data_IF_670999444303
#
_entry.id   IF_670999444303
#
_cell.length_a   1.000
_cell.length_b   1.000
_cell.length_c   1.000
_cell.angle_alpha   90.00
_cell.angle_beta   90.00
_cell.angle_gamma   90.00
#
_symmetry.space_group_name_H-M   'P 1'
#
loop_
_entity.id
_entity.type
_entity.pdbx_description
1 polymer ?
#
# COMPACT_ATOMS: atom_id res chain seq x y z
N UNK A 1 -23.74 -28.72 -45.11
CA UNK A 1 -22.90 -27.15 -44.97
C UNK A 1 -23.03 -26.73 -43.54
N UNK A 2 -21.91 -27.23 -42.47
CA UNK A 2 -21.62 -26.36 -41.48
C UNK A 2 -21.31 -24.90 -41.41
N UNK A 3 -21.92 -24.29 -41.54
CA UNK A 3 -21.87 -22.70 -41.12
C UNK A 3 -20.69 -22.31 -40.09
N UNK A 4 -19.48 -22.13 -40.53
CA UNK A 4 -18.11 -21.86 -40.16
C UNK A 4 -18.45 -20.14 -39.29
N UNK A 5 -18.82 -20.62 -37.94
CA UNK A 5 -18.84 -19.35 -36.90
C UNK A 5 -17.51 -18.31 -37.43
N UNK A 6 -18.34 -17.11 -38.06
CA UNK A 6 -17.18 -16.30 -37.77
C UNK A 6 -16.26 -15.93 -36.29
N UNK A 7 -14.77 -15.85 -36.61
CA UNK A 7 -14.25 -16.16 -35.58
C UNK A 7 -13.97 -15.10 -34.56
N UNK A 8 -14.39 -14.09 -35.09
CA UNK A 8 -14.47 -12.61 -34.60
C UNK A 8 -15.74 -12.51 -33.60
N UNK A 9 -16.83 -13.37 -33.93
CA UNK A 9 -18.26 -13.76 -32.96
C UNK A 9 -17.60 -14.27 -31.98
N UNK A 10 -17.06 -15.38 -32.63
CA UNK A 10 -16.73 -16.75 -31.15
C UNK A 10 -15.67 -15.93 -30.23
N UNK A 11 -14.40 -15.00 -30.72
CA UNK A 11 -13.30 -14.51 -29.51
C UNK A 11 -14.37 -13.35 -29.03
N UNK A 12 -15.27 -12.58 -29.45
CA UNK A 12 -16.06 -12.05 -28.88
C UNK A 12 -17.24 -12.08 -27.51
N UNK A 13 -17.40 -13.66 -27.80
CA UNK A 13 -18.13 -14.45 -26.67
C UNK A 13 -17.04 -14.94 -25.75
N UNK A 14 -16.21 -15.37 -25.87
CA UNK A 14 -15.08 -16.07 -25.20
C UNK A 14 -14.05 -14.84 -24.44
N UNK A 15 -14.18 -13.84 -24.67
CA UNK A 15 -13.68 -12.27 -24.01
C UNK A 15 -14.42 -11.90 -23.19
N UNK A 16 -16.35 -11.92 -23.17
CA UNK A 16 -16.66 -11.24 -22.35
C UNK A 16 -16.96 -12.56 -21.77
N UNK A 17 -17.51 -13.20 -21.61
CA UNK A 17 -17.26 -14.28 -20.88
C UNK A 17 -16.16 -14.43 -19.62
N UNK A 18 -14.89 -14.53 -19.77
CA UNK A 18 -13.66 -14.65 -19.42
C UNK A 18 -13.85 -13.11 -18.54
N UNK A 19 -14.46 -12.06 -18.83
CA UNK A 19 -14.35 -10.80 -18.21
C UNK A 19 -15.23 -10.67 -16.86
N UNK A 20 -16.48 -11.61 -17.40
CA UNK A 20 -17.60 -11.85 -16.82
C UNK A 20 -17.26 -12.85 -15.45
N UNK A 21 -16.68 -14.19 -15.55
CA UNK A 21 -16.03 -15.08 -14.37
C UNK A 21 -14.78 -14.21 -13.51
N UNK A 22 -14.13 -13.63 -14.34
CA UNK A 22 -13.22 -12.72 -13.73
C UNK A 22 -13.84 -11.83 -12.65
N UNK A 23 -14.64 -11.26 -13.07
CA UNK A 23 -16.01 -10.15 -12.04
C UNK A 23 -15.85 -10.86 -10.91
N UNK A 24 -16.62 -12.09 -11.10
CA UNK A 24 -17.28 -13.14 -10.13
C UNK A 24 -16.42 -13.61 -9.56
N UNK A 25 -15.22 -13.74 -9.72
CA UNK A 25 -14.22 -14.73 -9.13
C UNK A 25 -13.44 -13.50 -8.06
N UNK A 26 -13.32 -12.41 -8.60
CA UNK A 26 -12.78 -11.11 -7.78
C UNK A 26 -13.55 -11.19 -6.82
N UNK A 27 -14.96 -10.85 -6.43
CA UNK A 27 -15.75 -10.79 -5.54
C UNK A 27 -16.38 -12.46 -4.50
N UNK A 28 -15.97 -13.47 -5.08
CA UNK A 28 -15.90 -14.24 -4.79
C UNK A 28 -14.85 -14.88 -3.77
N UNK A 29 -13.47 -14.81 -4.31
CA UNK A 29 -12.34 -14.90 -3.34
C UNK A 29 -12.30 -13.41 -2.43
N UNK A 30 -12.87 -12.30 -2.24
CA UNK A 30 -13.19 -10.93 -1.58
C UNK A 30 -14.06 -11.64 -0.22
N UNK A 31 -15.16 -12.34 -0.74
CA UNK A 31 -15.97 -12.56 0.13
C UNK A 31 -15.06 -13.72 1.02
N UNK A 32 -14.57 -14.97 0.39
CA UNK A 32 -14.15 -16.17 1.13
C UNK A 32 -12.78 -15.20 2.38
N UNK A 33 -11.89 -14.59 1.47
CA UNK A 33 -11.19 -14.04 2.36
C UNK A 33 -11.53 -13.02 3.16
N UNK A 34 -12.39 -12.37 3.09
CA UNK A 34 -13.27 -11.26 4.38
C UNK A 34 -13.27 -12.46 5.79
N UNK A 35 -14.04 -13.61 5.02
CA UNK A 35 -14.57 -14.07 6.39
C UNK A 35 -13.06 -14.93 7.34
N UNK A 36 -12.29 -15.57 6.27
CA UNK A 36 -11.08 -16.31 6.85
C UNK A 36 -10.49 -15.15 7.60
N UNK A 37 -10.14 -13.99 7.21
CA UNK A 37 -9.19 -12.85 7.76
C UNK A 37 -10.26 -12.14 8.90
N UNK A 38 -11.48 -12.06 9.16
CA UNK A 38 -12.07 -12.17 10.28
C UNK A 38 -12.04 -12.63 11.35
N UNK A 39 -12.25 -14.34 11.01
CA UNK A 39 -11.85 -15.38 12.63
C UNK A 39 -10.50 -15.07 12.85
N UNK A 40 -9.87 -15.06 11.59
CA UNK A 40 -7.79 -14.72 11.95
C UNK A 40 -7.73 -13.85 12.56
N UNK A 41 -8.00 -12.56 12.83
CA UNK A 41 -7.94 -11.17 13.71
C UNK A 41 -8.58 -11.58 15.23
N UNK A 42 -9.92 -12.33 15.01
CA UNK A 42 -10.63 -12.24 16.02
C UNK A 42 -9.20 -13.56 17.16
N UNK A 43 -9.20 -14.81 16.90
CA UNK A 43 -8.51 -15.42 17.21
C UNK A 43 -6.83 -14.77 17.46
N UNK A 44 -6.55 -14.45 16.49
CA UNK A 44 -5.45 -13.70 17.03
C UNK A 44 -5.47 -12.67 18.37
N UNK A 45 -6.65 -11.69 18.31
CA UNK A 45 -6.94 -11.24 19.72
C UNK A 45 -6.86 -11.35 20.89
N UNK A 46 -7.56 -12.30 20.84
CA UNK A 46 -7.27 -13.42 22.00
C UNK A 46 -6.18 -14.03 22.50
N UNK A 47 -5.40 -15.01 21.14
CA UNK A 47 -3.74 -14.71 21.54
C UNK A 47 -2.85 -13.73 22.17
N UNK A 48 -3.51 -12.28 21.73
CA UNK A 48 -2.74 -10.93 22.25
C UNK A 48 -2.91 -10.96 23.45
N UNK A 49 -4.11 -11.31 23.61
CA UNK A 49 -4.91 -10.78 25.44
C UNK A 49 -4.07 -11.70 26.38
N UNK A 50 -4.01 -13.03 25.92
CA UNK A 50 -3.51 -13.76 26.74
C UNK A 50 -2.13 -13.93 26.70
N UNK A 51 -1.20 -13.33 25.50
CA UNK A 51 0.09 -13.34 26.16
C UNK A 51 0.75 -12.10 26.85
N UNK A 52 -0.44 -10.94 26.60
CA UNK A 52 -0.20 -10.19 27.46
C UNK A 52 -0.62 -10.10 29.11
N UNK A 53 -1.12 -10.64 29.27
CA UNK A 53 -0.91 -11.70 30.71
C UNK A 53 -0.06 -12.37 31.26
N UNK A 54 0.43 -12.57 30.14
CA UNK A 54 1.93 -13.65 30.86
C UNK A 54 3.39 -13.28 30.95
N UNK A 55 3.71 -13.40 32.03
CA UNK A 55 5.46 -12.62 32.26
C UNK A 55 5.74 -12.72 31.23
N UNK A 56 6.35 -13.84 30.95
CA UNK A 56 7.22 -14.62 29.65
C UNK A 56 7.40 -13.66 28.17
N UNK A 57 5.12 -13.25 28.08
CA UNK A 57 5.01 -12.85 26.45
C UNK A 57 5.44 -13.57 25.68
N UNK A 58 5.43 -15.17 26.19
CA UNK A 58 6.08 -16.21 25.15
C UNK A 58 5.63 -17.87 25.59
N UNK A 59 4.79 -18.19 24.84
CA UNK A 59 4.49 -19.62 25.58
C UNK A 59 4.68 -20.85 24.76
N UNK A 60 4.87 -21.82 24.98
CA UNK A 60 5.63 -22.84 24.30
C UNK A 60 4.31 -24.59 24.69
N UNK A 61 4.57 -25.16 23.72
CA UNK A 61 4.07 -26.20 23.88
C UNK A 61 4.51 -27.79 23.51
N UNK A 62 4.75 -28.66 23.88
CA UNK A 62 4.60 -30.15 23.14
C UNK A 62 3.97 -31.12 23.72
N UNK A 63 3.23 -31.76 22.77
CA UNK A 63 1.86 -32.82 22.84
C UNK A 63 2.57 -33.72 21.52
N UNK A 64 2.20 -35.15 22.30
CA UNK A 64 2.59 -36.11 21.45
C UNK A 64 1.74 -35.84 19.92
N UNK A 65 0.99 -34.95 19.68
CA UNK A 65 -0.05 -34.89 18.03
C UNK A 65 1.11 -33.33 17.51
N UNK A 66 1.22 -31.77 18.25
CA UNK A 66 1.92 -30.89 18.18
C UNK A 66 3.15 -30.82 19.16
N UNK A 67 3.91 -29.26 18.28
CA UNK A 67 4.62 -28.73 19.32
C UNK A 67 4.52 -27.12 18.71
N UNK A 68 4.82 -26.50 19.54
CA UNK A 68 4.86 -25.08 18.83
C UNK A 68 5.17 -23.40 19.96
N UNK A 69 5.49 -22.58 19.64
CA UNK A 69 5.26 -21.61 20.20
C UNK A 69 4.42 -20.40 19.88
N UNK A 70 4.19 -20.13 20.59
CA UNK A 70 3.25 -18.34 20.51
C UNK A 70 4.25 -17.29 21.08
N UNK A 71 4.52 -16.09 20.76
CA UNK A 71 5.17 -14.81 21.46
C UNK A 71 4.72 -13.70 20.85
N UNK A 72 4.76 -12.50 21.80
CA UNK A 72 4.72 -11.26 21.41
C UNK A 72 5.57 -10.78 20.29
N UNK A 73 5.25 -10.59 19.16
CA UNK A 73 6.42 -9.51 18.24
C UNK A 73 6.02 -8.22 18.10
N UNK A 74 6.66 -7.35 18.52
CA UNK A 74 6.36 -6.04 18.09
C UNK A 74 7.33 -6.55 16.58
N UNK A 75 6.14 -5.37 15.85
CA UNK A 75 6.97 -4.68 14.65
C UNK A 75 6.91 -3.66 14.36
N UNK A 76 7.85 -2.72 13.94
CA UNK A 76 7.76 -1.52 13.53
C UNK A 76 7.49 -1.07 11.84
N UNK A 77 6.52 -0.63 11.41
CA UNK A 77 6.74 -0.16 9.88
C UNK A 77 6.86 1.44 9.76
N UNK A 78 7.52 1.83 8.52
CA UNK A 78 7.84 2.93 8.43
C UNK A 78 6.15 3.59 7.66
N UNK A 79 5.40 4.40 8.03
CA UNK A 79 4.05 4.86 7.18
C UNK A 79 5.06 6.45 6.55
N UNK A 80 3.59 6.56 5.28
CA UNK A 80 3.82 8.21 4.59
C UNK A 80 3.95 8.95 5.68
N UNK A 81 5.06 9.85 5.72
CA UNK A 81 4.38 11.18 6.34
C UNK A 81 3.52 12.48 5.91
N UNK A 82 2.85 12.55 6.26
CA UNK A 82 1.64 13.55 6.25
C UNK A 82 1.83 15.31 6.40
N UNK A 83 1.01 16.07 6.42
CA UNK A 83 1.65 16.95 6.70
C UNK A 83 1.41 17.48 8.43
N UNK A 84 0.41 16.74 9.25
CA UNK A 84 -0.27 16.64 10.62
C UNK A 84 1.61 16.25 11.04
N UNK A 85 2.27 14.46 11.01
CA UNK A 85 3.58 14.50 11.18
C UNK A 85 4.67 15.30 11.17
N UNK A 86 4.71 16.10 10.21
CA UNK A 86 5.98 17.06 10.00
C UNK A 86 5.60 18.32 11.36
N UNK A 87 4.71 18.89 11.18
CA UNK A 87 4.18 19.76 11.58
C UNK A 87 4.23 19.45 13.41
N UNK A 88 3.58 18.48 13.92
CA UNK A 88 3.70 18.53 15.25
C UNK A 88 5.38 18.08 15.57
N UNK A 89 6.03 18.01 14.79
CA UNK A 89 7.52 17.74 14.93
C UNK A 89 8.12 19.07 14.97
N UNK A 90 7.85 20.20 14.16
CA UNK A 90 8.75 21.33 13.86
C UNK A 90 8.25 22.21 15.69
N UNK A 91 6.82 21.76 15.49
CA UNK A 91 6.05 22.97 16.94
C UNK A 91 6.45 21.92 18.16
N UNK A 92 6.74 20.72 18.38
CA UNK A 92 7.69 20.36 19.46
C UNK A 92 8.62 20.50 19.64
N UNK A 93 9.25 21.66 19.15
CA UNK A 93 10.39 22.21 19.30
C UNK A 93 10.60 23.17 20.38
N UNK A 94 11.24 23.18 21.41
CA UNK A 94 11.05 24.56 22.88
C UNK A 94 12.33 25.16 22.51
N UNK A 95 12.06 26.56 22.34
CA UNK A 95 12.97 27.63 22.33
C UNK A 95 14.30 26.92 23.33
N UNK A 96 13.99 26.79 24.51
CA UNK A 96 15.44 26.62 24.85
C UNK A 96 16.31 25.05 24.24
N UNK A 97 15.55 24.15 23.96
CA UNK A 97 16.46 23.18 22.92
C UNK A 97 17.42 24.22 21.56
N UNK A 98 16.98 24.76 20.91
CA UNK A 98 17.29 25.61 20.11
C UNK A 98 18.77 26.52 20.49
N UNK A 99 18.43 27.20 21.53
CA UNK A 99 19.41 27.92 22.08
C UNK A 99 20.54 26.83 22.49
N UNK A 100 20.03 25.92 23.14
CA UNK A 100 21.30 24.83 23.63
C UNK A 100 22.02 24.30 22.62
N UNK A 101 21.42 23.62 21.63
CA UNK A 101 22.17 23.59 20.04
C UNK A 101 23.13 24.46 19.66
N UNK A 102 22.78 25.59 19.49
CA UNK A 102 23.53 26.54 18.78
C UNK A 102 24.66 26.94 20.10
N UNK A 103 24.29 26.95 21.55
CA UNK A 103 25.66 27.80 22.12
C UNK A 103 26.54 26.31 22.39
N UNK A 104 26.34 25.31 22.40
CA UNK A 104 27.18 24.19 22.46
C UNK A 104 27.77 23.32 21.08
N UNK A 105 27.78 24.67 20.24
CA UNK A 105 28.01 24.13 18.86
C UNK A 105 29.37 25.53 18.38
N UNK A 106 30.48 24.54 17.94
CA UNK A 106 31.55 25.36 17.41
C UNK A 106 31.53 26.63 16.65
N UNK A 107 30.24 26.08 15.28
CA UNK A 107 30.06 26.48 14.12
C UNK A 107 28.52 26.76 14.27
N UNK A 108 27.78 27.85 13.18
CA UNK A 108 26.41 27.52 12.76
C UNK A 108 25.87 26.54 11.88
N UNK A 109 27.00 26.23 11.18
CA UNK A 109 26.74 24.73 9.97
C UNK A 109 26.76 23.81 11.46
N UNK A 110 27.26 23.49 11.75
CA UNK A 110 27.09 22.15 13.05
C UNK A 110 26.15 22.71 13.31
N UNK A 111 26.10 23.57 14.14
CA UNK A 111 23.94 23.77 15.12
C UNK A 111 23.61 23.60 13.98
N UNK A 112 22.95 23.58 13.15
CA UNK A 112 22.36 23.57 11.97
C UNK A 112 22.33 22.24 11.59
N UNK A 113 23.32 21.14 11.49
CA UNK A 113 23.19 20.02 11.38
C UNK A 113 22.58 19.19 12.47
N UNK A 114 23.34 19.54 13.56
CA UNK A 114 22.62 18.56 15.06
C UNK A 114 20.95 19.33 15.23
N UNK A 115 20.21 20.16 14.74
CA UNK A 115 18.97 20.12 14.48
C UNK A 115 18.47 19.92 13.72
N UNK A 116 19.08 19.57 12.56
CA UNK A 116 18.21 18.72 11.40
C UNK A 116 18.64 17.41 11.42
N UNK A 117 19.41 16.77 12.54
CA UNK A 117 19.91 15.18 12.64
C UNK A 117 18.66 15.62 13.89
N UNK A 118 18.15 16.38 14.78
CA UNK A 118 17.39 16.27 15.86
C UNK A 118 15.78 16.28 15.14
N UNK A 119 15.68 16.71 14.06
CA UNK A 119 14.26 17.08 14.26
C UNK A 119 14.25 15.65 12.57
N UNK A 120 14.64 15.46 11.86
CA UNK A 120 15.12 14.38 11.60
C UNK A 120 15.17 13.01 12.12
N UNK A 121 15.09 12.45 13.21
CA UNK A 121 15.29 11.59 14.77
C UNK A 121 13.82 11.97 14.70
N UNK A 122 12.66 12.42 15.26
CA UNK A 122 11.77 12.67 15.38
C UNK A 122 10.46 12.46 14.25
N UNK A 123 11.03 12.86 12.60
CA UNK A 123 9.91 12.61 11.78
C UNK A 123 10.40 11.39 12.18
N UNK A 124 11.48 10.75 11.63
CA UNK A 124 11.34 9.01 11.98
C UNK A 124 10.79 8.35 12.99
N UNK A 125 10.82 9.29 14.36
CA UNK A 125 9.70 8.09 15.39
C UNK A 125 8.51 8.47 14.92
N UNK A 126 7.60 9.18 14.11
CA UNK A 126 6.59 10.00 13.96
C UNK A 126 6.11 9.34 12.83
N UNK A 127 6.43 8.50 11.84
CA UNK A 127 6.97 7.93 10.95
C UNK A 127 7.04 5.79 11.29
N UNK A 128 7.21 5.86 12.70
CA UNK A 128 7.24 4.61 12.71
C UNK A 128 5.87 3.84 13.34
N UNK A 129 5.11 3.25 12.52
CA UNK A 129 4.00 2.90 13.61
C UNK A 129 4.42 1.32 14.11
N UNK A 130 4.59 1.02 15.75
CA UNK A 130 4.42 0.22 16.60
C UNK A 130 3.29 -0.61 16.56
N UNK A 131 3.12 -1.88 16.24
CA UNK A 131 2.32 -2.76 16.11
C UNK A 131 2.75 -4.29 17.03
N UNK A 132 1.94 -4.43 17.96
CA UNK A 132 2.51 -5.48 19.11
C UNK A 132 1.44 -6.71 18.24
N UNK A 133 1.92 -7.82 17.77
CA UNK A 133 1.06 -9.30 17.54
C UNK A 133 1.58 -10.09 18.19
N UNK A 134 0.47 -11.43 18.11
CA UNK A 134 1.25 -12.78 18.37
C UNK A 134 1.61 -13.27 17.17
N UNK A 135 2.73 -13.86 17.33
CA UNK A 135 3.31 -14.76 16.32
C UNK A 135 3.23 -16.18 16.56
N UNK A 136 2.66 -16.77 15.79
CA UNK A 136 2.24 -18.28 16.27
C UNK A 136 3.57 -19.41 15.11
N UNK A 137 4.05 -20.47 15.72
CA UNK A 137 5.04 -21.00 14.97
C UNK A 137 4.53 -22.34 15.32
N UNK A 138 4.18 -23.61 14.52
CA UNK A 138 4.43 -24.96 14.74
C UNK A 138 5.23 -25.64 14.26
N UNK A 139 5.77 -27.05 14.84
CA UNK A 139 6.46 -27.73 14.39
C UNK A 139 7.57 -27.59 15.52
N UNK A 140 8.76 -27.92 15.28
CA UNK A 140 9.82 -28.35 15.64
C UNK A 140 10.49 -27.27 16.12
N UNK A 141 11.09 -26.43 17.58
CA UNK A 141 11.70 -25.05 17.54
C UNK A 141 13.02 -25.37 17.74
N UNK A 142 13.56 -25.07 16.57
CA UNK A 142 15.20 -25.28 16.57
C UNK A 142 15.95 -24.40 18.07
N UNK A 143 15.65 -23.37 18.54
CA UNK A 143 15.65 -22.64 19.74
C UNK A 143 15.05 -22.18 20.22
N UNK A 144 14.15 -23.22 21.46
CA UNK A 144 13.45 -22.13 22.19
C UNK A 144 13.91 -20.74 22.88
N UNK A 145 12.85 -19.78 22.90
CA UNK A 145 13.50 -18.89 23.55
C UNK A 145 14.14 -18.65 25.32
N UNK A 146 14.71 -18.46 25.95
CA UNK A 146 15.24 -18.78 27.54
C UNK A 146 13.90 -18.23 28.30
N UNK A 147 13.10 -17.48 28.02
CA UNK A 147 11.73 -17.10 28.99
C UNK A 147 10.49 -17.44 28.15
N UNK A 148 10.11 -19.10 28.55
CA UNK A 148 8.61 -19.50 27.98
C UNK A 148 8.13 -19.93 29.14
N UNK A 149 6.73 -19.72 29.16
CA UNK A 149 5.90 -20.64 29.64
C UNK A 149 5.21 -21.21 29.11
N UNK A 150 4.73 -22.50 29.70
CA UNK A 150 4.30 -23.72 29.35
C UNK A 150 2.45 -22.99 28.86
N UNK A 151 2.11 -23.61 27.41
CA UNK A 151 0.64 -23.09 27.18
C UNK A 151 -0.36 -23.88 27.79
N UNK A 152 -1.39 -23.44 28.03
CA UNK A 152 -2.60 -23.82 28.38
C UNK A 152 -3.49 -24.49 26.96
N UNK A 153 -4.30 -25.43 26.97
CA UNK A 153 -4.52 -26.48 26.08
C UNK A 153 -5.48 -24.84 24.98
N UNK A 154 -6.29 -23.91 25.96
CA UNK A 154 -6.93 -23.49 24.92
C UNK A 154 -5.90 -22.26 24.27
N UNK A 155 -5.22 -22.07 24.91
CA UNK A 155 -3.49 -21.12 24.08
C UNK A 155 -3.46 -21.72 22.58
N UNK A 156 -3.00 -23.96 22.81
CA UNK A 156 -2.28 -24.73 22.02
C UNK A 156 -3.79 -24.41 21.04
N UNK A 157 -5.16 -25.14 21.04
CA UNK A 157 -6.55 -24.58 20.23
C UNK A 157 -6.52 -23.62 19.44
N UNK A 158 -6.17 -22.44 20.07
CA UNK A 158 -6.13 -21.08 19.11
C UNK A 158 -5.12 -20.88 18.10
N UNK A 159 -3.66 -21.24 18.29
CA UNK A 159 -2.27 -21.66 17.74
C UNK A 159 -2.97 -22.78 16.52
N UNK A 160 -3.56 -23.67 16.67
CA UNK A 160 -3.71 -24.41 15.94
C UNK A 160 -4.66 -24.00 15.04
N UNK A 161 -5.47 -23.76 15.91
CA UNK A 161 -7.32 -22.79 14.77
C UNK A 161 -6.23 -21.41 14.06
N UNK A 162 -5.17 -20.74 14.27
CA UNK A 162 -5.11 -19.23 13.68
C UNK A 162 -4.08 -20.34 12.62
N UNK A 163 -3.03 -21.31 12.71
CA UNK A 163 -2.51 -21.72 11.52
C UNK A 163 -3.43 -22.86 10.18
N UNK A 164 -4.57 -23.50 11.04
CA UNK A 164 -5.75 -23.73 10.04
C UNK A 164 -6.36 -22.68 8.90
N UNK A 165 -6.14 -21.07 10.04
CA UNK A 165 -7.12 -20.52 8.92
C UNK A 165 -5.78 -19.94 8.32
N UNK A 166 -4.51 -19.76 8.55
CA UNK A 166 -3.72 -18.99 7.93
C UNK A 166 -3.52 -19.98 6.31
N UNK A 167 -3.53 -21.19 6.59
CA UNK A 167 -3.40 -22.45 5.11
C UNK A 167 -4.55 -22.29 4.61
N UNK A 168 -5.72 -22.23 4.61
CA UNK A 168 -7.09 -21.90 4.29
C UNK A 168 -6.51 -20.62 3.63
N UNK A 169 -6.13 -20.07 4.14
CA UNK A 169 -6.10 -18.12 3.38
C UNK A 169 -4.92 -18.44 2.39
N UNK A 170 -3.98 -19.26 2.34
CA UNK A 170 -2.88 -19.12 1.57
C UNK A 170 -3.28 -20.15 0.25
N UNK A 171 -4.56 -21.05 0.44
CA UNK A 171 -5.05 -21.95 -0.55
C UNK A 171 -5.65 -21.32 -1.35
N UNK A 172 -6.51 -20.24 -0.79
CA UNK A 172 -7.49 -19.57 -1.26
C UNK A 172 -7.17 -18.37 -2.14
N UNK A 173 -6.20 -17.84 -1.91
CA UNK A 173 -5.21 -16.68 -2.48
C UNK A 173 -4.54 -17.93 -3.88
N UNK A 174 -3.87 -18.88 -3.70
CA UNK A 174 -3.37 -19.58 -4.54
C UNK A 174 -4.06 -19.95 -5.75
N UNK A 175 -5.43 -20.55 -5.12
CA UNK A 175 -6.67 -21.36 -6.33
C UNK A 175 -7.23 -19.45 -7.26
N UNK A 176 -7.50 -18.98 -6.22
CA UNK A 176 -7.52 -17.22 -6.92
C UNK A 176 -6.47 -16.41 -7.93
N UNK A 177 -5.24 -16.64 -7.85
CA UNK A 177 -3.92 -16.17 -8.69
C UNK A 177 -4.04 -17.05 -10.05
N UNK A 178 -4.33 -18.53 -9.47
CA UNK A 178 -4.52 -19.01 -10.92
C UNK A 178 -5.01 -19.25 -11.46
N UNK A 179 -6.44 -19.27 -11.09
CA UNK A 179 -7.77 -18.94 -11.95
C UNK A 179 -7.63 -17.76 -12.38
N UNK A 180 -7.52 -16.41 -12.23
CA UNK A 180 -6.84 -15.04 -12.48
C UNK A 180 -6.44 -14.98 -13.59
N UNK A 181 -5.36 -16.27 -13.81
CA UNK A 181 -4.32 -16.07 -14.24
C UNK A 181 -4.38 -16.66 -15.83
N UNK A 182 -5.38 -17.69 -15.63
CA UNK A 182 -6.17 -18.42 -16.56
C UNK A 182 -7.10 -17.65 -17.66
N UNK A 183 -7.75 -16.81 -16.80
CA UNK A 183 -8.47 -15.38 -17.03
C UNK A 183 -8.31 -14.79 -18.06
N UNK A 184 -7.35 -13.85 -17.24
CA UNK A 184 -6.46 -13.04 -18.23
C UNK A 184 -5.44 -13.16 -19.67
N UNK A 185 -5.30 -14.71 -19.14
CA UNK A 185 -4.62 -14.92 -20.70
C UNK A 185 -5.45 -15.51 -21.59
N UNK A 186 -7.01 -15.74 -21.61
CA UNK A 186 -7.94 -15.83 -22.45
C UNK A 186 -8.50 -14.60 -22.67
N UNK A 187 -8.30 -13.28 -21.78
CA UNK A 187 -8.52 -12.12 -22.45
C UNK A 187 -7.67 -11.65 -23.67
N UNK A 188 -6.48 -11.64 -23.22
CA UNK A 188 -5.48 -11.49 -24.00
C UNK A 188 -5.53 -11.69 -25.20
N UNK A 189 -5.95 -13.05 -25.17
CA UNK A 189 -5.84 -14.15 -26.64
C UNK A 189 -6.92 -13.63 -27.59
N UNK A 190 -8.37 -13.32 -26.46
CA UNK A 190 -9.13 -13.09 -27.72
C UNK A 190 -9.14 -11.26 -27.91
N UNK A 191 -8.56 -10.93 -26.90
CA UNK A 191 -8.59 -9.18 -27.29
C UNK A 191 -7.36 -8.81 -28.93
N UNK A 192 -6.60 -9.43 -29.50
CA UNK A 192 -6.32 -9.24 -30.48
C UNK A 192 -7.07 -9.40 -31.95
N UNK A 193 -8.03 -10.32 -31.57
CA UNK A 193 -8.67 -10.96 -32.71
C UNK A 193 -10.23 -9.98 -32.64
N UNK A 194 -10.14 -9.17 -31.30
CA UNK A 194 -11.36 -8.08 -31.42
C UNK A 194 -11.05 -6.70 -32.03
N UNK A 195 -9.67 -6.28 -31.39
CA UNK A 195 -9.13 -5.27 -32.07
C UNK A 195 -8.08 -5.15 -33.56
N UNK A 196 -8.33 -6.29 -34.12
CA UNK A 196 -8.00 -6.18 -35.55
C UNK A 196 -9.55 -6.37 -36.45
N UNK A 197 -10.73 -6.70 -35.56
CA UNK A 197 -12.09 -6.93 -35.92
C UNK A 197 -12.49 -5.22 -36.25
N UNK A 198 -13.08 -4.50 -35.05
CA UNK A 198 -13.02 -3.24 -34.81
C UNK A 198 -12.12 -2.20 -35.31
N UNK A 199 -11.23 -2.18 -35.37
CA UNK A 199 -10.25 -1.35 -36.78
C UNK A 199 -10.79 -1.59 -38.14
N UNK A 200 -10.71 -3.20 -38.68
CA UNK A 200 -11.36 -3.28 -39.84
C UNK A 200 -12.55 -2.69 -40.01
N UNK A 201 -13.67 -2.80 -39.24
CA UNK A 201 -14.84 -2.72 -39.33
C UNK A 201 -15.26 -0.50 -39.51
N UNK A 202 -14.23 0.08 -38.79
CA UNK A 202 -13.72 1.52 -38.64
C UNK A 202 -14.58 2.09 -37.62
N UNK A 203 -15.00 0.99 -36.52
CA UNK A 203 -15.40 1.33 -35.33
C UNK A 203 -14.93 1.23 -34.25
N UNK A 204 -14.76 1.74 -33.05
CA UNK A 204 -14.45 1.46 -31.53
C UNK A 204 -15.04 1.07 -30.65
N UNK A 205 -15.82 0.72 -30.71
CA UNK A 205 -17.06 -0.18 -30.05
C UNK A 205 -17.93 -1.20 -30.61
N UNK A 206 -18.10 -1.94 -29.58
CA UNK A 206 -18.78 -3.11 -30.27
C UNK A 206 -19.57 -3.47 -29.04
N UNK A 207 -21.30 -4.14 -29.08
CA UNK A 207 -21.97 -4.10 -28.23
C UNK A 207 -22.51 -5.63 -28.88
N UNK A 208 -23.03 -6.31 -27.17
CA UNK A 208 -23.04 -7.35 -26.78
C UNK A 208 -23.74 -7.50 -26.03
N UNK A 209 -25.24 -8.78 -26.36
CA UNK A 209 -25.93 -9.48 -25.33
C UNK A 209 -25.32 -10.30 -24.81
N UNK A 210 -25.29 -10.23 -23.16
CA UNK A 210 -24.70 -11.60 -22.73
C UNK A 210 -25.62 -12.26 -21.67
N UNK A 211 -26.00 -12.96 -21.54
CA UNK A 211 -27.18 -13.50 -20.69
C UNK A 211 -26.32 -14.08 -19.87
N UNK A 212 -26.36 -13.83 -18.12
CA UNK A 212 -26.03 -14.12 -16.85
C UNK A 212 -26.62 -15.79 -17.04
N UNK A 213 -26.07 -16.00 -15.76
CA UNK A 213 -26.54 -17.70 -15.18
C UNK A 213 -28.36 -17.71 -14.57
N UNK A 214 -29.31 -16.68 -14.41
CA UNK A 214 -30.81 -16.24 -14.13
C UNK A 214 -31.19 -15.76 -15.66
N UNK A 215 -30.96 -16.26 -16.66
CA UNK A 215 -30.60 -15.92 -17.74
C UNK A 215 -31.44 -14.80 -18.48
N UNK A 216 -31.24 -13.70 -17.77
CA UNK A 216 -31.31 -12.47 -17.59
C UNK A 216 -30.09 -11.49 -18.47
N UNK A 217 -31.13 -11.03 -19.68
CA UNK A 217 -30.50 -10.32 -20.27
C UNK A 217 -29.53 -9.03 -20.29
N UNK A 218 -28.11 -9.06 -19.98
CA UNK A 218 -27.37 -8.11 -19.95
C UNK A 218 -26.69 -7.52 -21.14
N UNK A 219 -26.36 -5.94 -21.33
CA UNK A 219 -26.10 -5.25 -22.31
C UNK A 219 -24.32 -4.88 -21.52
N UNK A 220 -23.17 -5.66 -22.88
CA UNK A 220 -21.91 -4.81 -22.36
C UNK A 220 -21.70 -4.14 -23.83
N UNK A 221 -20.56 -3.44 -23.28
CA UNK A 221 -19.95 -2.39 -24.07
C UNK A 221 -18.22 -3.27 -24.31
N UNK A 222 -17.73 -3.49 -25.54
CA UNK A 222 -16.48 -3.53 -25.94
C UNK A 222 -16.04 -2.41 -26.72
N UNK A 223 -14.88 -1.46 -26.00
CA UNK A 223 -14.13 -0.38 -26.61
C UNK A 223 -12.79 0.24 -26.52
N UNK A 224 -12.18 -0.12 -27.73
CA UNK A 224 -10.84 0.45 -27.65
C UNK A 224 -10.61 1.75 -27.46
N UNK A 225 -9.86 1.64 -26.09
CA UNK A 225 -9.33 3.49 -25.68
C UNK A 225 -7.69 3.03 -25.65
N UNK A 226 -7.35 4.23 -25.94
CA UNK A 226 -5.48 4.97 -25.76
C UNK A 226 -5.42 4.31 -24.25
N UNK A 227 -4.63 3.56 -23.73
CA UNK A 227 -3.92 3.39 -22.60
C UNK A 227 -3.13 4.66 -22.08
N UNK A 228 -4.26 5.20 -20.63
CA UNK A 228 -3.05 5.97 -20.25
C UNK A 228 -1.95 5.51 -19.22
N UNK A 229 -0.55 5.74 -19.14
CA UNK A 229 0.27 5.11 -18.54
C UNK A 229 0.47 5.28 -17.14
N UNK A 230 0.79 3.71 -16.10
CA UNK A 230 0.03 4.02 -15.19
C UNK A 230 1.48 4.17 -14.29
N UNK A 231 1.24 5.45 -13.67
CA UNK A 231 1.95 6.07 -13.12
C UNK A 231 2.84 4.86 -11.66
N UNK A 232 4.29 4.88 -11.74
CA UNK A 232 4.97 4.36 -10.86
C UNK A 232 4.82 4.12 -9.04
N UNK A 233 4.89 3.17 -8.90
CA UNK A 233 4.87 3.53 -7.21
C UNK A 233 5.43 4.19 -6.82
N UNK A 234 5.23 5.03 -6.00
CA UNK A 234 6.34 5.87 -5.25
C UNK A 234 6.92 5.19 -4.38
N UNK A 235 8.35 5.57 -4.20
CA UNK A 235 8.90 4.90 -3.25
C UNK A 235 9.26 5.09 -2.18
N UNK A 236 8.91 5.60 -1.16
CA UNK A 236 8.78 6.50 0.09
C UNK A 236 10.49 7.26 0.16
N UNK A 237 10.32 8.24 0.78
CA UNK A 237 11.63 9.18 1.22
C UNK A 237 12.65 8.01 2.65
N UNK A 238 14.07 7.87 2.05
CA UNK A 238 14.96 7.18 3.18
C UNK A 238 15.40 8.60 4.11
N UNK A 239 15.89 7.62 5.38
CA UNK A 239 16.32 8.59 6.20
C UNK A 239 17.62 9.63 5.70
N UNK A 240 18.55 9.67 5.10
CA UNK A 240 19.75 10.37 5.16
C UNK A 240 19.35 11.22 3.65
N UNK A 241 18.32 10.87 2.87
CA UNK A 241 17.64 11.65 1.93
C UNK A 241 16.83 13.21 2.90
N UNK A 242 15.61 12.33 3.46
CA UNK A 242 14.92 13.42 4.78
C UNK A 242 16.16 14.17 5.41
N UNK A 243 17.27 13.63 5.43
CA UNK A 243 18.40 14.96 6.62
C UNK A 243 18.76 15.80 6.12
N UNK A 244 19.18 15.85 4.25
CA UNK A 244 20.17 16.16 3.34
C UNK A 244 18.76 17.98 3.58
N UNK A 245 17.67 17.44 3.16
CA UNK A 245 16.09 17.92 2.67
C UNK A 245 16.46 18.91 3.93
N UNK A 246 16.25 18.79 5.37
CA UNK A 246 16.35 19.12 6.66
C UNK A 246 17.29 20.00 7.21
N UNK A 247 18.72 19.78 6.38
CA UNK A 247 19.83 20.80 6.81
C UNK A 247 19.74 21.55 5.58
N UNK A 248 19.38 21.24 4.31
CA UNK A 248 19.20 22.26 3.56
C UNK A 248 18.50 23.43 3.79
N UNK A 249 16.65 23.10 4.37
CA UNK A 249 15.61 24.02 4.62
C UNK A 249 16.29 24.85 5.68
N UNK A 250 17.00 24.22 6.51
CA UNK A 250 17.51 25.44 7.95
C UNK A 250 18.43 25.86 7.42
N UNK A 251 19.47 25.61 6.41
CA UNK A 251 20.81 26.52 6.25
C UNK A 251 19.83 27.95 5.53
N UNK A 252 19.21 27.79 4.71
CA UNK A 252 18.50 28.46 3.62
C UNK A 252 17.53 29.61 4.94
N UNK A 253 17.17 29.48 5.61
CA UNK A 253 15.96 29.81 7.06
C UNK A 253 16.96 30.66 7.83
N UNK A 254 18.63 29.91 8.08
CA UNK A 254 19.39 30.68 8.96
C UNK A 254 20.38 31.46 8.58
N UNK A 255 21.20 30.85 6.80
CA UNK A 255 21.63 31.83 6.20
C UNK A 255 21.10 33.16 5.69
N UNK A 256 19.94 33.28 5.51
CA UNK A 256 18.78 34.54 5.07
C UNK A 256 19.03 35.59 6.36
N UNK A 257 19.15 35.42 7.58
CA UNK A 257 18.88 36.46 8.76
C UNK A 257 20.59 37.31 8.69
N UNK A 258 20.83 37.44 7.61
CA UNK A 258 22.01 38.24 7.31
C UNK A 258 23.57 38.93 8.70
N UNK A 259 24.95 39.30 8.20
CA UNK A 259 25.97 39.04 8.88
C UNK A 259 26.44 39.39 10.45
N UNK A 260 24.99 39.73 11.27
CA UNK A 260 25.69 40.04 12.42
C UNK A 260 25.27 39.27 13.55
N UNK A 261 26.29 38.13 13.30
CA UNK A 261 26.08 36.74 14.39
C UNK A 261 26.25 37.31 15.49
N UNK A 262 26.66 38.42 16.09
CA UNK A 262 27.47 38.54 17.29
C UNK A 262 26.21 38.68 18.87
N UNK A 263 25.13 38.93 18.11
CA UNK A 263 23.78 39.15 19.21
C UNK A 263 22.27 38.22 18.39
N UNK A 264 22.45 37.64 17.50
CA UNK A 264 21.21 36.59 17.20
C UNK A 264 20.72 36.09 17.98
N UNK A 265 19.33 36.18 17.97
CA UNK A 265 17.96 35.49 18.68
C UNK A 265 18.11 34.22 17.57
N UNK A 266 18.46 33.41 17.62
CA UNK A 266 18.46 31.80 16.79
C UNK A 266 17.21 31.45 17.23
N UNK A 267 16.33 31.70 17.99
CA UNK A 267 15.05 31.10 18.58
C UNK A 267 14.39 32.19 17.95
N UNK A 268 13.97 33.29 17.90
CA UNK A 268 13.54 34.01 17.36
C UNK A 268 13.47 33.79 15.63
N UNK A 269 15.00 33.78 14.89
CA UNK A 269 14.95 32.99 13.64
C UNK A 269 13.76 31.80 13.02
N UNK A 270 14.54 30.71 14.26
CA UNK A 270 13.57 29.64 14.10
C UNK A 270 11.90 29.78 13.79
N UNK A 271 11.40 30.25 15.77
CA UNK A 271 10.57 30.66 15.55
C UNK A 271 9.32 31.91 14.46
N UNK A 272 10.05 32.34 14.07
CA UNK A 272 9.59 33.73 12.82
C UNK A 272 9.55 33.07 11.20
N UNK A 273 10.42 31.33 11.35
CA UNK A 273 10.34 30.77 10.54
C UNK A 273 9.46 29.54 10.22
N UNK A 274 9.39 29.44 11.24
CA UNK A 274 8.58 27.90 11.21
C UNK A 274 7.50 27.41 10.10
N UNK A 275 6.20 28.19 10.10
CA UNK A 275 5.79 28.43 8.93
C UNK A 275 5.98 28.17 7.41
N UNK A 276 7.38 28.52 7.46
CA UNK A 276 8.24 28.55 6.00
C UNK A 276 9.13 27.04 6.14
N UNK A 277 9.42 27.05 7.16
CA UNK A 277 10.27 25.60 7.72
C UNK A 277 8.92 23.81 7.47
N UNK A 278 7.94 24.18 7.67
CA UNK A 278 6.83 22.72 7.53
C UNK A 278 6.40 23.44 5.98
N UNK A 279 6.54 24.47 5.45
CA UNK A 279 5.73 24.48 3.69
C UNK A 279 7.16 24.22 3.10
N UNK A 280 8.52 24.66 2.76
CA UNK A 280 9.56 23.91 2.22
C UNK A 280 9.86 22.61 2.45
N UNK A 281 9.59 21.68 3.69
CA UNK A 281 9.41 20.27 3.79
C UNK A 281 8.29 20.02 3.22
N UNK A 282 7.22 20.06 3.27
CA UNK A 282 5.91 19.40 2.17
C UNK A 282 6.15 19.57 0.85
N UNK A 283 6.33 20.64 0.75
CA UNK A 283 7.14 20.70 -0.98
C UNK A 283 8.11 19.99 -1.22
N UNK A 284 9.42 19.76 -1.11
CA UNK A 284 10.27 19.11 -1.32
C UNK A 284 10.04 17.65 -0.89
N UNK A 285 9.17 17.44 -0.07
CA UNK A 285 8.66 15.80 0.17
C UNK A 285 7.69 15.41 -0.93
N UNK A 286 6.92 16.51 -1.62
CA UNK A 286 6.04 16.24 -2.97
C UNK A 286 6.82 16.15 -4.30
N UNK A 287 7.69 16.84 -4.09
CA UNK A 287 8.68 16.71 -5.40
C UNK A 287 9.71 15.72 -5.36
N UNK A 288 9.97 15.15 -4.70
CA UNK A 288 10.85 13.91 -4.04
C UNK A 288 9.87 12.76 -4.52
N UNK A 289 8.82 12.74 -4.66
CA UNK A 289 7.83 11.89 -5.00
C UNK A 289 7.99 11.84 -6.38
N UNK A 290 7.80 12.94 -6.94
CA UNK A 290 7.55 13.22 -8.67
C UNK A 290 8.82 13.18 -9.67
N UNK A 291 10.14 13.26 -8.86
CA UNK A 291 11.43 13.26 -9.72
C UNK A 291 12.08 11.74 -10.33
N UNK A 292 11.02 10.71 -9.54
CA UNK A 292 10.78 9.18 -10.48
C UNK A 292 10.06 9.10 -11.51
N UNK A 293 8.80 10.12 -11.94
CA UNK A 293 8.28 9.57 -12.75
C UNK A 293 8.74 10.54 -14.27
N UNK A 294 9.81 10.90 -14.64
CA UNK A 294 10.06 11.55 -16.19
C UNK A 294 11.21 10.26 -17.11
N UNK A 295 11.07 9.42 -17.41
CA UNK A 295 11.60 8.67 -18.57
C UNK A 295 10.38 7.34 -18.95
N UNK A 296 10.46 7.88 -19.91
CA UNK A 296 8.97 6.47 -20.97
C UNK A 296 8.46 7.46 -21.63
N UNK A 297 8.49 8.00 -22.99
CA UNK A 297 7.99 8.05 -23.89
C UNK A 297 7.23 7.03 -24.14
N UNK A 298 6.17 6.92 -24.36
CA UNK A 298 4.97 5.61 -24.49
C UNK A 298 4.32 6.13 -25.87
N UNK A 299 4.59 5.10 -26.75
CA UNK A 299 3.82 4.90 -27.50
C UNK A 299 2.32 4.51 -27.90
N UNK A 300 1.22 4.75 -27.74
CA UNK A 300 0.07 4.76 -27.96
C UNK A 300 -0.53 3.58 -27.80
N UNK A 301 -0.15 2.55 -27.01
CA UNK A 301 -0.89 1.62 -26.17
C UNK A 301 -2.05 1.35 -26.50
N UNK A 302 -2.79 1.10 -27.37
CA UNK A 302 -4.61 0.70 -27.26
C UNK A 302 -5.01 -0.26 -26.22
N UNK A 303 -6.10 0.28 -25.77
CA UNK A 303 -6.29 -1.59 -24.71
C UNK A 303 -8.09 -1.46 -24.99
N UNK A 304 -8.19 -2.75 -24.76
CA UNK A 304 -10.03 -3.02 -24.98
C UNK A 304 -10.36 -2.62 -23.40
N UNK A 305 -12.03 -2.03 -23.56
CA UNK A 305 -12.64 -2.01 -21.84
C UNK A 305 -13.62 -2.74 -22.37
N UNK A 306 -13.96 -3.69 -20.97
CA UNK A 306 -14.90 -4.21 -20.89
C UNK A 306 -16.23 -3.54 -20.29
N UNK A 307 -17.42 -3.11 -20.63
CA UNK A 307 -17.98 -2.21 -19.33
C UNK A 307 -19.72 -2.52 -19.29
N UNK A 308 -20.36 -2.81 -18.33
CA UNK A 308 -22.13 -2.63 -18.26
C UNK A 308 -21.92 -0.98 -18.16
N UNK A 309 -23.08 -0.85 -19.39
CA UNK A 309 -23.37 0.76 -19.32
C UNK A 309 -24.71 0.06 -18.18
N UNK A 310 -24.75 1.37 -16.94
CA UNK A 310 -25.79 1.14 -16.33
C UNK A 310 -26.23 2.42 -16.40
N UNK A 311 -26.21 3.37 -17.22
CA UNK A 311 -26.64 4.67 -17.31
C UNK A 311 -27.26 5.14 -18.73
N UNK A 312 -28.23 6.07 -18.69
CA UNK A 312 -29.40 7.06 -19.39
C UNK A 312 -28.50 7.61 -20.03
N UNK A 313 -27.81 7.67 -21.45
CA UNK A 313 -27.46 8.57 -21.67
C UNK A 313 -28.14 9.77 -21.57
N UNK A 314 -26.92 10.77 -20.59
CA UNK A 314 -27.47 11.97 -21.29
C UNK A 314 -27.09 12.66 -22.57
N UNK A 315 -27.75 12.68 -23.78
CA UNK A 315 -27.54 13.10 -24.80
C UNK A 315 -27.13 14.78 -24.71
N UNK A 316 -25.66 14.85 -24.60
CA UNK A 316 -25.04 16.27 -25.45
C UNK A 316 -25.23 16.43 -26.36
N UNK A 317 -26.63 16.66 -26.87
CA UNK A 317 -26.58 17.51 -28.05
C UNK A 317 -26.50 19.21 -27.91
N UNK A 318 -25.03 19.51 -28.22
CA UNK A 318 -24.92 20.85 -28.17
C UNK A 318 -23.95 20.38 -29.34
N UNK A 319 -24.16 20.63 -30.90
CA UNK A 319 -24.50 22.29 -31.29
C UNK A 319 -23.39 22.94 -31.29
N UNK A 320 -22.64 22.85 -32.71
CA UNK A 320 -22.10 23.74 -33.56
C UNK A 320 -21.68 22.85 -34.65
#
# INVERSE_FOLDING_TARGET
MTSKQDPSRSAIKLFAQAHIERKKLIEEAKTQRGVINQDLVKARKELLEILNGSPDKALTWNTDSSSGLVKLKTNNSKRKLNESHVRDVIEDVEPDEIEQIFNNSDDVATAIAMLAERLTKSIMQARTVTSTNAEVKIGNIKRPPKKVDKASSDVVNLALRINRLTNSLSEVNKNYKEHLSLLDQKIEENSTVIESMLKSQNTNTQKINVRDENDEANTYFIRLKPSKAKAPASRGLSSDKLHEMMAKALNEIFEQSGDDLDSTDYEQIFTSNRQRLIETMLTSCTECQNEQSLSGGAEDEYKLSFDKSTGTRKRSLESI
#
